data_IF_677642305236
#
_entry.id   IF_677642305236
#
_cell.length_a   1.000
_cell.length_b   1.000
_cell.length_c   1.000
_cell.angle_alpha   90.00
_cell.angle_beta   90.00
_cell.angle_gamma   90.00
#
_symmetry.space_group_name_H-M   'P 1'
#
loop_
_entity.id
_entity.type
_entity.pdbx_description
1 polymer ?
#
# COMPACT_ATOMS: atom_id res chain seq x y z
N UNK A 1 -24.05 -4.88 -1.02
CA UNK A 1 -22.92 -3.79 -0.69
C UNK A 1 -22.51 -2.75 -1.69
N UNK A 2 -22.55 -1.18 -1.19
CA UNK A 2 -22.58 -0.01 -1.52
C UNK A 2 -21.10 -0.16 -2.76
N UNK A 3 -20.02 -0.96 -2.08
CA UNK A 3 -19.11 -1.17 -3.22
C UNK A 3 -19.12 -1.57 -4.40
N UNK A 4 -20.12 -2.38 -4.91
CA UNK A 4 -20.53 -2.70 -6.23
C UNK A 4 -21.56 -1.63 -6.97
N UNK A 5 -22.08 -0.72 -6.38
CA UNK A 5 -22.35 0.05 -6.92
C UNK A 5 -21.14 1.48 -7.05
N UNK A 6 -20.56 1.52 -6.28
CA UNK A 6 -19.65 2.56 -6.69
C UNK A 6 -18.40 1.94 -7.72
N UNK A 7 -18.37 0.98 -7.72
CA UNK A 7 -17.45 0.41 -8.76
C UNK A 7 -18.06 0.04 -10.01
N UNK A 8 -19.53 0.23 -10.23
CA UNK A 8 -20.37 -0.06 -11.14
C UNK A 8 -20.16 1.76 -12.06
N UNK A 9 -20.45 2.44 -11.28
CA UNK A 9 -20.07 3.94 -11.09
C UNK A 9 -18.96 4.35 -11.87
N UNK A 10 -17.80 4.29 -11.18
CA UNK A 10 -16.59 4.75 -11.26
C UNK A 10 -16.27 4.30 -12.97
N UNK A 11 -16.76 2.60 -12.79
CA UNK A 11 -16.72 1.92 -14.99
C UNK A 11 -17.34 2.50 -15.48
N UNK A 12 -18.85 3.04 -15.60
CA UNK A 12 -19.65 4.49 -15.85
C UNK A 12 -18.92 5.40 -16.79
N UNK A 13 -18.64 6.02 -15.80
CA UNK A 13 -17.78 7.39 -15.93
C UNK A 13 -16.98 6.96 -16.74
N UNK A 14 -15.63 6.66 -16.95
CA UNK A 14 -14.72 5.42 -17.63
C UNK A 14 -14.97 5.26 -19.49
N UNK A 15 -16.11 5.41 -19.64
CA UNK A 15 -16.43 4.67 -21.30
C UNK A 15 -16.77 6.12 -21.63
N UNK A 16 -15.72 6.48 -23.36
CA UNK A 16 -15.52 7.60 -23.71
C UNK A 16 -16.70 7.79 -24.41
N UNK A 17 -18.00 8.60 -23.87
CA UNK A 17 -18.89 9.07 -24.87
C UNK A 17 -18.86 10.24 -25.42
N UNK A 18 -17.52 11.24 -26.06
CA UNK A 18 -18.47 11.96 -27.39
C UNK A 18 -17.34 13.48 -26.89
N UNK A 19 -16.13 13.59 -27.39
CA UNK A 19 -15.89 14.17 -28.28
C UNK A 19 -15.06 15.64 -27.36
N UNK A 20 -13.34 15.49 -27.46
CA UNK A 20 -12.69 16.73 -27.47
C UNK A 20 -11.18 16.45 -28.04
N UNK A 21 -11.04 17.21 -28.87
CA UNK A 21 -9.56 16.89 -29.91
C UNK A 21 -8.56 16.57 -29.31
N UNK A 22 -7.80 15.35 -28.92
CA UNK A 22 -6.77 14.74 -29.10
C UNK A 22 -6.40 13.26 -28.92
N UNK A 23 -6.60 12.91 -30.55
CA UNK A 23 -6.22 12.01 -30.86
C UNK A 23 -5.12 11.22 -30.20
N UNK A 24 -4.79 10.74 -29.23
CA UNK A 24 -3.68 10.16 -28.39
C UNK A 24 -4.03 8.72 -29.30
N UNK A 25 -3.61 8.29 -30.21
CA UNK A 25 -2.94 6.32 -30.86
C UNK A 25 -3.40 5.95 -29.61
N UNK A 26 -5.04 5.38 -29.95
CA UNK A 26 -5.75 4.35 -29.46
C UNK A 26 -4.33 2.86 -29.43
N UNK A 27 -3.89 3.24 -28.25
CA UNK A 27 -2.53 2.10 -27.62
C UNK A 27 -3.29 0.62 -28.40
N UNK A 28 -2.75 0.17 -28.83
CA UNK A 28 -3.53 -1.03 -29.75
C UNK A 28 -3.59 -2.23 -28.05
N UNK A 29 -3.10 -2.23 -26.95
CA UNK A 29 -3.62 -2.72 -25.84
C UNK A 29 -4.10 -2.12 -24.51
N UNK A 30 -5.60 -2.69 -24.42
CA UNK A 30 -6.10 -1.63 -23.08
C UNK A 30 -5.47 -2.19 -21.51
N UNK A 31 -4.94 -3.73 -21.64
CA UNK A 31 -3.85 -4.00 -20.76
C UNK A 31 -3.26 -3.40 -20.52
N UNK A 32 -2.25 -3.01 -21.39
CA UNK A 32 -0.82 -1.89 -21.31
C UNK A 32 -1.42 -0.67 -20.49
N UNK A 33 -2.13 -0.01 -21.12
CA UNK A 33 -3.31 0.99 -20.90
C UNK A 33 -3.29 1.10 -19.10
N UNK A 34 -3.91 -0.15 -18.63
CA UNK A 34 -4.15 -0.12 -17.53
C UNK A 34 -2.96 -0.04 -16.51
N UNK A 35 -1.79 -0.99 -17.13
CA UNK A 35 -0.78 -1.14 -16.48
C UNK A 35 0.18 0.30 -16.41
N UNK A 36 0.15 0.90 -17.23
CA UNK A 36 1.13 2.58 -17.29
C UNK A 36 0.36 3.69 -16.50
N UNK A 37 -1.14 3.20 -16.52
CA UNK A 37 -2.33 3.56 -15.76
C UNK A 37 -1.63 3.62 -13.71
N UNK A 38 -1.40 2.17 -13.76
CA UNK A 38 -0.92 1.69 -11.95
C UNK A 38 0.04 2.03 -11.73
N UNK A 39 1.26 2.27 -12.83
CA UNK A 39 2.48 2.18 -12.33
C UNK A 39 2.74 3.87 -12.30
N UNK A 40 2.39 4.74 -13.33
CA UNK A 40 2.29 6.57 -12.97
C UNK A 40 1.47 6.42 -11.86
N UNK A 41 0.54 5.99 -11.58
CA UNK A 41 -0.57 6.04 -10.17
C UNK A 41 0.54 5.77 -9.09
N UNK A 42 0.96 4.65 -8.65
CA UNK A 42 2.50 4.37 -7.91
C UNK A 42 3.48 5.44 -8.03
N UNK A 43 4.00 5.74 -9.13
CA UNK A 43 4.85 6.72 -8.85
C UNK A 43 4.79 8.28 -8.82
N UNK A 44 3.56 8.55 -8.85
CA UNK A 44 3.06 9.41 -8.39
C UNK A 44 2.56 9.48 -6.99
N UNK A 45 1.96 8.54 -6.13
CA UNK A 45 2.01 8.10 -4.50
C UNK A 45 3.40 8.46 -4.26
N UNK A 46 4.17 7.52 -4.88
CA UNK A 46 5.81 7.84 -3.88
C UNK A 46 6.28 9.08 -3.97
N UNK A 47 5.98 9.96 -5.23
CA UNK A 47 6.67 11.42 -5.38
C UNK A 47 5.76 12.29 -4.15
N UNK A 48 4.99 11.78 -3.79
CA UNK A 48 3.78 12.79 -2.46
C UNK A 48 4.42 12.47 -1.35
N UNK A 49 5.51 11.02 -1.39
CA UNK A 49 6.19 11.06 0.19
C UNK A 49 7.43 11.60 -0.01
N UNK A 50 7.92 12.28 -1.00
CA UNK A 50 9.17 12.58 -1.22
C UNK A 50 9.07 14.53 -0.89
N UNK A 51 8.06 14.60 -1.15
CA UNK A 51 7.49 16.38 -0.96
C UNK A 51 7.19 16.39 0.37
N UNK A 52 6.73 15.64 1.11
CA UNK A 52 6.09 15.24 2.71
C UNK A 52 6.29 15.23 3.37
N UNK A 53 7.63 14.66 3.40
CA UNK A 53 8.30 13.82 4.27
C UNK A 53 8.74 14.68 5.32
N UNK A 54 8.59 14.06 6.74
CA UNK A 54 8.55 15.22 7.99
C UNK A 54 9.63 14.55 8.64
N UNK A 55 11.00 14.94 8.54
CA UNK A 55 12.32 14.22 8.79
C UNK A 55 12.19 14.00 10.13
N UNK A 56 11.72 15.04 10.95
CA UNK A 56 11.64 15.51 12.52
C UNK A 56 10.60 14.32 12.70
N UNK A 57 9.54 14.08 12.84
CA UNK A 57 8.87 13.06 13.28
C UNK A 57 9.31 11.82 12.95
N UNK A 58 9.84 11.64 11.85
CA UNK A 58 10.89 10.20 11.53
C UNK A 58 11.93 10.67 12.40
N UNK A 59 12.55 10.88 12.35
CA UNK A 59 13.90 10.94 14.06
C UNK A 59 13.50 10.85 15.05
N UNK A 60 12.21 10.91 15.69
CA UNK A 60 11.79 10.96 16.52
C UNK A 60 11.33 8.87 16.88
N UNK A 61 11.07 8.90 15.83
CA UNK A 61 10.41 7.28 15.22
C UNK A 61 11.39 6.48 15.62
N UNK A 62 12.72 6.98 15.25
CA UNK A 62 13.97 5.93 14.97
C UNK A 62 14.30 6.16 16.25
N UNK A 63 14.27 7.04 16.95
CA UNK A 63 15.34 7.16 17.93
C UNK A 63 13.81 6.19 18.99
N UNK A 64 12.99 6.33 19.29
CA UNK A 64 12.24 5.56 20.21
C UNK A 64 12.03 4.22 19.92
N UNK A 65 12.40 3.42 18.49
CA UNK A 65 13.01 2.13 18.22
C UNK A 65 13.96 2.12 18.29
N UNK A 66 14.92 2.59 18.60
CA UNK A 66 16.07 2.45 19.22
C UNK A 66 16.17 2.15 20.22
N UNK A 67 15.63 3.02 21.27
CA UNK A 67 15.15 2.45 23.03
C UNK A 67 14.73 1.45 23.15
N UNK A 68 13.94 0.99 22.36
CA UNK A 68 13.23 -0.33 22.27
C UNK A 68 13.75 -1.39 22.48
N UNK A 69 13.10 -1.93 24.07
CA UNK A 69 14.01 -3.70 24.09
C UNK A 69 13.28 -4.66 23.15
N UNK A 70 11.50 -4.36 23.01
CA UNK A 70 11.16 -4.99 22.10
C UNK A 70 10.16 -4.38 21.69
N UNK A 71 10.21 -4.86 20.02
CA UNK A 71 9.32 -4.09 18.76
C UNK A 71 8.22 -5.13 18.62
N UNK A 72 6.72 -4.63 18.94
CA UNK A 72 5.72 -5.30 18.31
C UNK A 72 5.29 -4.74 17.28
N UNK A 73 4.99 -5.52 16.11
CA UNK A 73 4.62 -5.37 15.06
C UNK A 73 3.48 -5.64 14.68
N UNK A 74 2.45 -5.25 14.61
CA UNK A 74 0.88 -5.47 14.25
C UNK A 74 0.31 -4.90 12.62
N UNK A 75 -0.18 -6.33 11.89
CA UNK A 75 -0.30 -6.08 11.00
C UNK A 75 -1.75 -6.94 10.13
N UNK A 76 -3.10 -6.74 9.66
CA UNK A 76 -4.17 -7.23 8.96
C UNK A 76 -3.88 -7.49 7.62
N UNK A 77 -4.48 -8.31 7.31
CA UNK A 77 -5.31 -7.96 5.72
C UNK A 77 -4.52 -7.40 4.71
N UNK A 78 -4.28 -6.66 4.19
CA UNK A 78 -3.52 -6.09 3.21
C UNK A 78 -1.93 -5.37 3.92
N UNK A 79 -1.72 -5.24 5.19
CA UNK A 79 -0.81 -4.33 5.95
C UNK A 79 0.18 -5.97 6.03
N UNK A 80 -0.50 -6.90 6.57
CA UNK A 80 -0.46 -7.82 6.83
C UNK A 80 1.21 -8.98 6.01
N UNK A 81 1.12 -9.03 4.83
CA UNK A 81 2.70 -8.76 3.89
C UNK A 81 3.28 -8.33 4.23
N UNK A 82 3.48 -6.79 4.58
CA UNK A 82 4.29 -5.66 4.70
C UNK A 82 4.82 -5.77 6.52
N UNK A 83 4.20 -6.05 7.32
CA UNK A 83 4.45 -5.79 8.83
C UNK A 83 5.14 -7.42 8.57
N UNK A 84 4.91 -8.54 8.15
CA UNK A 84 5.43 -9.64 8.20
C UNK A 84 6.94 -9.95 8.12
N UNK A 85 7.29 -8.59 6.07
CA UNK A 85 8.33 -8.62 5.74
C UNK A 85 9.22 -7.75 6.97
N UNK A 86 9.11 -6.63 7.09
CA UNK A 86 9.46 -5.94 8.36
C UNK A 86 9.91 -6.65 9.51
N UNK A 87 8.98 -6.86 10.28
CA UNK A 87 9.77 -8.23 11.17
C UNK A 87 10.97 -9.37 10.77
N UNK A 88 10.61 -9.95 9.17
CA UNK A 88 11.70 -10.28 9.29
C UNK A 88 12.84 -9.54 9.01
N UNK A 89 13.00 -8.31 8.47
CA UNK A 89 14.36 -7.03 7.97
C UNK A 89 14.60 -6.87 9.82
N UNK A 90 13.89 -6.70 10.96
CA UNK A 90 14.24 -6.61 11.66
C UNK A 90 15.00 -7.74 12.50
N UNK A 91 14.62 -8.59 12.47
CA UNK A 91 15.52 -9.57 13.15
C UNK A 91 16.65 -10.18 11.81
N UNK A 92 16.55 -10.23 11.19
CA UNK A 92 17.64 -10.48 10.11
C UNK A 92 18.91 -9.03 10.80
N UNK A 93 18.48 -7.72 10.91
CA UNK A 93 19.30 -6.99 12.18
C UNK A 93 19.92 -7.19 13.12
N UNK A 94 18.99 -8.45 13.92
CA UNK A 94 19.49 -8.48 15.17
C UNK A 94 17.94 -7.86 16.19
N UNK A 95 17.61 -7.36 15.78
CA UNK A 95 16.66 -6.19 16.51
C UNK A 95 15.33 -7.24 17.28
N UNK A 96 15.05 -7.42 18.24
CA UNK A 96 14.01 -7.76 19.00
C UNK A 96 12.56 -7.83 18.68
N UNK A 97 11.79 -8.55 18.29
CA UNK A 97 10.69 -8.29 17.40
C UNK A 97 9.66 -9.51 17.51
N UNK A 98 8.61 -9.33 17.52
CA UNK A 98 7.04 -9.61 17.88
C UNK A 98 6.46 -9.23 16.61
N UNK A 99 5.88 -10.37 16.05
CA UNK A 99 5.27 -10.10 14.70
C UNK A 99 3.53 -10.91 15.56
N UNK A 100 2.76 -9.72 16.09
CA UNK A 100 1.09 -10.25 16.39
C UNK A 100 0.29 -9.94 14.70
N UNK A 101 -0.01 -11.22 14.70
CA UNK A 101 -0.73 -11.67 13.57
C UNK A 101 -2.08 -12.13 14.40
N UNK A 102 -3.38 -12.47 13.64
CA UNK A 102 -4.64 -12.97 13.23
C UNK A 102 -4.39 -14.40 13.58
N UNK A 103 -3.64 -14.99 13.40
CA UNK A 103 -3.14 -16.67 12.71
C UNK A 103 -3.76 -17.41 14.45
N UNK A 104 -3.10 -16.65 15.54
CA UNK A 104 -3.58 -17.07 16.85
C UNK A 104 -5.44 -17.10 16.68
N UNK A 105 -6.09 -16.37 16.13
CA UNK A 105 -7.58 -16.62 16.41
C UNK A 105 -8.24 -18.26 15.66
N UNK A 106 -7.77 -18.38 15.05
CA UNK A 106 -8.02 -19.50 14.46
C UNK A 106 -7.50 -20.75 15.08
N UNK A 107 -6.77 -20.81 16.21
CA UNK A 107 -6.48 -21.60 17.56
C UNK A 107 -7.15 -21.56 18.71
N UNK A 108 -7.87 -20.59 19.11
CA UNK A 108 -9.29 -20.52 19.95
C UNK A 108 -10.82 -21.74 20.02
N UNK A 109 -10.78 -21.73 18.03
CA UNK A 109 -11.53 -22.19 17.85
C UNK A 109 -11.64 -23.37 17.53
N UNK A 110 -10.97 -24.31 18.24
CA UNK A 110 -10.53 -25.98 17.90
C UNK A 110 -11.11 -26.77 19.09
#
# INVERSE_FOLDING_TARGET
>A
SDFQGLFKDHVKGSWPEGRGEQRAEAEPNAAMHFLRGMVGASLASLGRIESGFDVESFEKMLATLADADLIYVIGSKRAFPVTTYLSLTLSQQGVRNVLVDNVGSTALDQ
#
